data_IF_593493262545
#
_entry.id   IF_593493262545
#
_cell.length_a   1.000
_cell.length_b   1.000
_cell.length_c   1.000
_cell.angle_alpha   90.00
_cell.angle_beta   90.00
_cell.angle_gamma   90.00
#
_symmetry.space_group_name_H-M   'P 1'
#
loop_
_entity.id
_entity.type
_entity.pdbx_description
1 polymer ?
#
# COMPACT_ATOMS: atom_id res chain seq x y z
N UNK A 1 6.30 4.64 -0.44
CA UNK A 1 5.47 3.69 -0.62
C UNK A 1 4.44 3.66 -1.10
N UNK A 2 3.82 2.29 -1.71
CA UNK A 2 2.64 1.82 -2.54
C UNK A 2 1.76 1.23 -1.49
N UNK A 3 0.40 1.39 -1.38
CA UNK A 3 -0.57 0.83 -1.13
C UNK A 3 -1.26 0.54 -2.01
N UNK A 4 -1.34 -1.51 -2.52
CA UNK A 4 -2.55 -1.38 -3.51
C UNK A 4 -3.57 -2.30 -3.29
N UNK A 5 -4.80 -1.73 -3.65
CA UNK A 5 -6.08 -2.49 -2.98
C UNK A 5 -6.66 -3.47 -4.18
N UNK A 6 -7.83 -4.26 -3.80
CA UNK A 6 -8.16 -4.46 -4.87
C UNK A 6 -9.95 -4.57 -4.60
N UNK A 7 -10.48 -4.76 -6.00
CA UNK A 7 -11.98 -4.92 -5.49
C UNK A 7 -12.64 -5.76 -5.12
N UNK A 8 -12.59 -6.53 -3.58
CA UNK A 8 -13.08 -7.39 -3.44
C UNK A 8 -14.81 -8.06 -3.37
N UNK A 9 -15.08 -6.86 -4.16
CA UNK A 9 -17.21 -7.33 -4.26
C UNK A 9 -16.70 -7.92 -5.32
N UNK A 10 -16.03 -7.90 -6.24
CA UNK A 10 -16.29 -8.35 -7.71
C UNK A 10 -14.93 -9.56 -7.84
N UNK A 11 -13.64 -9.45 -7.52
CA UNK A 11 -12.69 -10.67 -7.46
C UNK A 11 -12.63 -11.19 -6.39
N UNK A 12 -11.83 -12.71 -6.47
CA UNK A 12 -12.08 -13.79 -5.52
C UNK A 12 -10.57 -13.27 -4.51
N UNK A 13 -9.32 -12.47 -5.23
CA UNK A 13 -8.35 -12.03 -5.45
C UNK A 13 -7.93 -11.22 -5.57
N UNK A 14 -6.73 -10.73 -5.80
CA UNK A 14 -5.93 -9.57 -6.42
C UNK A 14 -5.39 -10.32 -7.68
N UNK A 15 -4.98 -11.63 -8.24
CA UNK A 15 -4.38 -11.87 -8.88
C UNK A 15 -5.49 -12.14 -10.29
N UNK A 16 -6.85 -12.25 -9.84
CA UNK A 16 -7.44 -11.98 -10.68
C UNK A 16 -8.35 -10.63 -11.09
N UNK A 17 -8.70 -9.64 -10.00
CA UNK A 17 -8.58 -8.62 -10.31
C UNK A 17 -7.17 -7.71 -11.30
N UNK A 18 -6.27 -7.87 -11.38
CA UNK A 18 -4.95 -7.14 -12.06
C UNK A 18 -5.73 -7.38 -13.39
N UNK A 19 -6.06 -8.57 -13.72
CA UNK A 19 -6.71 -8.87 -15.13
C UNK A 19 -7.76 -7.82 -15.78
N UNK A 20 -8.35 -7.17 -15.00
CA UNK A 20 -9.24 -6.42 -15.24
C UNK A 20 -8.80 -4.73 -15.16
N UNK A 21 -9.13 -3.66 -16.14
CA UNK A 21 -8.74 -2.53 -16.00
C UNK A 21 -8.49 -1.59 -15.05
N UNK A 22 -10.35 -1.85 -14.02
CA UNK A 22 -10.79 -1.65 -13.34
C UNK A 22 -10.55 -2.55 -11.66
N UNK A 23 -9.63 -3.16 -11.57
CA UNK A 23 -9.52 -4.49 -10.53
C UNK A 23 -9.08 -4.01 -9.59
N UNK A 24 -7.85 -2.96 -9.59
CA UNK A 24 -6.66 -2.49 -8.72
C UNK A 24 -6.91 -1.06 -8.68
N UNK A 25 -6.71 -0.58 -7.43
CA UNK A 25 -6.09 0.86 -6.82
C UNK A 25 -4.83 0.75 -6.41
N UNK A 26 -4.21 1.85 -6.79
CA UNK A 26 -2.60 2.32 -6.17
C UNK A 26 -2.68 3.42 -5.52
N UNK A 27 -2.45 3.39 -3.94
CA UNK A 27 -2.34 4.33 -3.76
C UNK A 27 -0.44 4.95 -3.22
N UNK A 28 0.05 6.52 -3.91
CA UNK A 28 1.20 6.34 -4.03
C UNK A 28 1.68 7.20 -2.25
N UNK A 29 2.40 7.44 -1.61
CA UNK A 29 3.12 8.19 -0.90
C UNK A 29 3.76 8.39 -0.42
N UNK A 30 4.65 9.36 -1.03
CA UNK A 30 5.63 10.08 -0.69
C UNK A 30 6.11 10.18 0.67
N UNK A 31 7.80 10.24 0.55
CA UNK A 31 7.88 10.61 1.91
C UNK A 31 8.46 11.90 2.26
N UNK A 32 9.03 12.62 2.93
CA UNK A 32 10.18 14.17 3.36
C UNK A 32 10.84 13.40 4.30
N UNK A 33 11.94 13.79 4.29
CA UNK A 33 13.15 13.68 5.17
C UNK A 33 12.94 14.50 6.34
N UNK A 34 12.98 14.12 7.76
CA UNK A 34 12.74 15.20 8.67
C UNK A 34 13.88 14.53 9.92
N UNK A 35 14.28 15.56 10.57
CA UNK A 35 14.87 15.48 11.97
C UNK A 35 14.48 14.20 13.01
N UNK A 36 13.09 14.73 13.09
CA UNK A 36 12.01 13.94 13.77
C UNK A 36 11.94 12.33 13.44
N UNK A 37 12.47 11.00 14.20
CA UNK A 37 11.94 9.63 13.96
C UNK A 37 10.34 9.66 13.85
N UNK A 38 9.72 9.00 12.71
CA UNK A 38 8.44 8.57 12.67
C UNK A 38 8.10 7.10 13.76
N UNK A 39 7.69 7.27 14.52
CA UNK A 39 7.54 5.89 15.66
C UNK A 39 6.58 5.20 14.44
N UNK A 40 5.77 5.39 13.89
CA UNK A 40 4.84 4.06 13.17
C UNK A 40 5.84 3.66 12.06
N UNK A 41 6.66 4.03 11.60
CA UNK A 41 8.14 3.68 10.67
C UNK A 41 9.09 2.89 11.25
N UNK A 42 9.29 3.32 12.56
CA UNK A 42 10.25 2.27 13.35
C UNK A 42 9.77 1.10 13.43
N UNK A 43 8.23 1.15 14.12
CA UNK A 43 7.51 -0.62 14.05
C UNK A 43 7.59 -1.28 12.89
N UNK A 44 7.16 -0.34 11.56
CA UNK A 44 7.35 -0.88 10.50
C UNK A 44 8.98 -1.55 9.65
N UNK A 45 9.57 -0.90 10.05
CA UNK A 45 10.74 -0.97 9.85
C UNK A 45 12.05 -1.83 10.76
N UNK A 46 11.35 -2.77 12.09
CA UNK A 46 11.63 -3.54 12.86
C UNK A 46 12.65 -2.86 13.16
N UNK A 47 12.83 -1.42 13.90
CA UNK A 47 14.26 -0.64 14.26
C UNK A 47 13.71 -0.16 16.04
N UNK A 48 12.48 -1.08 16.30
CA UNK A 48 12.60 -0.68 17.78
C UNK A 48 12.98 -1.54 18.70
#
# INVERSE_FOLDING_TARGET
VQLIHYNHELYTNVTEAAKSPNGLVVVSIFMKVSESSNPFLNRMLNRD
#
